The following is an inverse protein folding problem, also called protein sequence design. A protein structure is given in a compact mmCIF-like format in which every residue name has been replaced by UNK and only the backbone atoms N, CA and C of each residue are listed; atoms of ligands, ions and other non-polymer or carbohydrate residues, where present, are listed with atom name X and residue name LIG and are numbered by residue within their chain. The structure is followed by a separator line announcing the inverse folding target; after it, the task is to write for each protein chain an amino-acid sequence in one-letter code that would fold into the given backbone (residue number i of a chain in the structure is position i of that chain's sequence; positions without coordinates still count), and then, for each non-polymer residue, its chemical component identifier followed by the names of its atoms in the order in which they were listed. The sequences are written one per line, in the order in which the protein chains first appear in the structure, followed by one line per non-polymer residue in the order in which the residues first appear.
data_IF_224974562840
#
_entry.id   IF_224974562840
#
_cell.length_a   1.000
_cell.length_b   1.000
_cell.length_c   1.000
_cell.angle_alpha   90.00
_cell.angle_beta   90.00
_cell.angle_gamma   90.00
#
_symmetry.space_group_name_H-M   'P 1'
#
loop_
_entity.id
_entity.type
_entity.pdbx_description
1 polymer ?
#
# COMPACT_ATOMS: atom_id res chain seq x y z
N UNK A 1 -24.56 8.41 8.72
CA UNK A 1 -23.86 8.05 7.90
C UNK A 1 -24.10 6.34 7.50
N UNK A 2 -24.17 6.47 6.13
CA UNK A 2 -25.36 4.79 5.90
C UNK A 2 -23.67 4.10 5.94
N UNK A 3 -23.93 2.75 6.00
CA UNK A 3 -22.36 2.41 6.06
C UNK A 3 -23.04 0.69 5.17
N UNK A 4 -23.80 0.94 5.06
CA UNK A 4 -24.24 -0.91 4.38
C UNK A 4 -23.52 -0.80 2.57
N UNK A 5 -23.21 0.51 1.97
CA UNK A 5 -22.51 0.54 0.66
C UNK A 5 -20.61 0.34 1.18
N UNK A 6 -20.30 0.59 2.39
CA UNK A 6 -18.70 0.45 2.83
C UNK A 6 -18.51 -1.05 3.24
N UNK A 7 -19.19 -2.22 2.96
CA UNK A 7 -18.88 -3.39 3.40
C UNK A 7 -18.06 -4.12 1.35
N UNK A 8 -18.44 -3.46 1.07
CA UNK A 8 -17.57 -4.43 -0.28
C UNK A 8 -15.83 -3.79 -0.47
N UNK A 9 -15.26 -4.90 -1.11
CA UNK A 9 -13.90 -5.22 -1.00
C UNK A 9 -13.11 -4.67 -1.84
N UNK A 10 -14.23 -3.66 -2.96
CA UNK A 10 -13.45 -2.51 -3.67
C UNK A 10 -13.70 -1.19 -3.69
N UNK A 11 -14.37 -0.96 -2.65
CA UNK A 11 -14.85 0.35 -2.03
C UNK A 11 -13.45 1.11 -2.03
N UNK A 12 -12.92 1.86 -2.41
CA UNK A 12 -11.76 3.01 -2.33
C UNK A 12 -12.34 3.98 -1.36
N UNK A 13 -11.63 3.93 0.08
CA UNK A 13 -11.97 5.33 0.75
C UNK A 13 -10.67 6.49 0.26
N UNK A 14 -11.36 7.35 -0.51
CA UNK A 14 -10.98 9.12 -0.98
C UNK A 14 -10.66 9.50 0.48
N UNK A 15 -9.56 9.91 0.73
CA UNK A 15 -8.38 10.80 1.45
C UNK A 15 -9.43 11.71 2.17
N UNK A 16 -9.92 12.58 1.27
CA UNK A 16 -10.73 13.97 1.77
C UNK A 16 -11.95 13.01 2.55
N UNK A 17 -12.48 12.24 2.01
CA UNK A 17 -13.89 11.40 2.08
C UNK A 17 -13.59 11.34 4.10
N UNK A 18 -12.31 10.69 4.16
CA UNK A 18 -11.64 10.03 5.36
C UNK A 18 -11.41 11.15 6.00
N UNK A 19 -10.71 13.00 5.99
CA UNK A 19 -10.90 13.38 6.63
C UNK A 19 -12.01 13.99 7.21
N UNK A 20 -13.19 14.04 6.50
CA UNK A 20 -14.29 14.93 6.73
C UNK A 20 -15.60 14.07 7.49
N UNK A 21 -14.83 12.86 7.81
CA UNK A 21 -15.52 11.75 8.74
C UNK A 21 -14.49 11.66 9.75
N UNK A 22 -13.82 12.10 10.21
CA UNK A 22 -13.07 12.59 11.50
C UNK A 22 -11.73 11.44 11.48
N UNK A 23 -11.83 10.72 10.82
CA UNK A 23 -10.27 9.77 10.85
C UNK A 23 -8.76 10.59 10.72
N UNK A 24 -7.91 10.56 11.53
CA UNK A 24 -6.88 10.88 11.70
C UNK A 24 -5.95 9.96 10.57
N UNK A 25 -6.11 10.69 9.33
CA UNK A 25 -5.17 10.28 7.91
C UNK A 25 -3.86 11.43 7.54
N UNK A 26 -2.87 10.93 7.28
CA UNK A 26 -1.85 11.77 7.27
C UNK A 26 -1.56 11.30 5.22
N UNK A 27 -1.32 12.22 4.29
CA UNK A 27 -0.96 11.62 3.03
C UNK A 27 0.73 11.84 2.78
N UNK A 28 0.85 10.47 2.47
CA UNK A 28 2.65 10.02 2.43
C UNK A 28 3.05 11.33 1.50
N UNK A 29 2.25 11.80 0.54
CA UNK A 29 2.87 12.98 -0.33
C UNK A 29 3.49 14.49 0.42
N UNK A 30 2.66 14.53 1.48
CA UNK A 30 2.71 15.77 2.22
C UNK A 30 4.04 15.76 3.20
N UNK A 31 5.07 14.24 2.67
CA UNK A 31 6.47 14.53 3.38
C UNK A 31 7.55 13.75 2.45
N UNK A 32 8.24 14.15 1.54
CA UNK A 32 9.04 14.21 0.49
C UNK A 32 9.71 13.01 1.18
N UNK A 33 10.24 13.10 2.50
CA UNK A 33 11.54 12.01 2.93
C UNK A 33 10.32 10.42 2.97
N UNK A 34 9.47 10.70 3.51
CA UNK A 34 8.72 9.26 3.51
C UNK A 34 8.18 8.96 2.27
N UNK A 35 7.54 9.66 0.79
CA UNK A 35 7.36 9.30 -0.14
C UNK A 35 8.58 8.37 -0.91
N UNK A 36 9.88 9.11 -0.39
CA UNK A 36 10.76 8.60 -1.38
C UNK A 36 11.07 7.22 -0.70
N UNK A 37 10.86 6.80 0.63
CA UNK A 37 11.40 5.59 1.54
C UNK A 37 11.00 5.05 1.22
N UNK A 38 9.30 5.21 0.82
CA UNK A 38 8.35 4.15 0.29
C UNK A 38 8.50 3.66 -1.31
N UNK A 39 8.66 4.49 -2.25
CA UNK A 39 9.02 4.86 -3.04
C UNK A 39 10.24 3.27 -3.91
N UNK A 40 11.25 3.42 -2.98
CA UNK A 40 12.26 2.83 -3.03
C UNK A 40 12.04 1.02 -2.89
N UNK A 41 10.91 0.98 -2.31
CA UNK A 41 10.32 -0.23 -1.64
C UNK A 41 9.82 -0.52 -2.43
N UNK A 42 8.92 -0.29 -3.09
CA UNK A 42 7.82 -0.57 -4.12
C UNK A 42 9.27 -0.46 -5.55
N UNK A 43 9.99 0.63 -5.74
CA UNK A 43 10.68 -0.06 -6.67
C UNK A 43 11.20 -1.37 -6.91
N UNK A 44 11.53 -1.42 -5.56
CA UNK A 44 12.47 -3.17 -5.49
C UNK A 44 11.90 -4.03 -5.84
N UNK A 45 10.49 -4.22 -5.66
CA UNK A 45 9.06 -4.93 -5.52
C UNK A 45 9.37 -5.24 -7.41
N UNK A 46 9.01 -3.70 -8.06
CA UNK A 46 8.49 -4.30 -9.16
C UNK A 46 10.09 -4.57 -9.94
N UNK A 47 10.76 -4.34 -9.65
CA UNK A 47 11.77 -4.70 -10.26
C UNK A 47 12.18 -6.29 -10.30
N UNK A 48 11.79 -6.59 -9.04
CA UNK A 48 12.01 -8.45 -8.16
C UNK A 48 10.72 -8.89 -9.34
N UNK A 49 9.82 -8.38 -9.59
CA UNK A 49 8.77 -9.16 -10.06
C UNK A 49 9.23 -8.79 -11.88
N UNK A 50 9.47 -8.08 -12.34
CA UNK A 50 9.83 -8.06 -13.67
C UNK A 50 11.37 -8.34 -14.15
N UNK A 51 11.74 -9.44 -13.26
CA UNK A 51 13.09 -9.93 -13.46
C UNK A 51 13.55 -11.26 -12.89
N UNK A 52 12.53 -11.84 -12.11
CA UNK A 52 12.17 -13.17 -11.66
C UNK A 52 10.80 -13.82 -11.90
N UNK A 53 10.53 -14.94 -11.97
CA UNK A 53 9.58 -15.46 -12.09
C UNK A 53 8.08 -15.84 -10.77
N UNK A 54 8.97 -15.01 -9.85
CA UNK A 54 7.83 -14.46 -8.27
C UNK A 54 6.47 -13.90 -9.14
N UNK A 55 5.73 -14.65 -8.61
CA UNK A 55 3.90 -14.18 -8.95
C UNK A 55 3.82 -13.48 -7.10
N UNK A 56 3.94 -13.84 -6.21
CA UNK A 56 4.07 -13.07 -4.86
C UNK A 56 5.13 -12.72 -3.98
N UNK A 57 5.10 -11.68 -3.12
CA UNK A 57 5.95 -11.26 -2.46
C UNK A 57 5.69 -11.25 -1.08
N UNK A 58 5.85 -11.75 -0.01
CA UNK A 58 5.13 -10.89 1.35
C UNK A 58 6.41 -10.60 2.13
N UNK A 59 7.19 -9.42 2.61
CA UNK A 59 7.89 -8.99 3.68
C UNK A 59 7.62 -8.21 4.32
N UNK A 60 8.52 -8.12 5.97
CA UNK A 60 8.16 -7.65 6.87
C UNK A 60 9.44 -6.09 6.92
N UNK A 61 9.66 -5.21 7.92
CA UNK A 61 10.30 -4.42 8.14
C UNK A 61 11.54 -5.46 9.24
N UNK A 62 11.45 -6.53 9.45
CA UNK A 62 12.27 -7.45 10.36
C UNK A 62 12.70 -8.85 9.32
N UNK A 63 12.97 -8.20 8.30
CA UNK A 63 13.65 -9.31 7.12
C UNK A 63 12.51 -10.71 7.33
N UNK A 64 11.31 -10.59 7.43
CA UNK A 64 11.00 -12.23 7.19
C UNK A 64 10.20 -11.59 6.13
N UNK A 65 10.36 -13.10 5.13
CA UNK A 65 9.95 -13.14 3.72
C UNK A 65 9.14 -14.57 3.19
N UNK A 66 8.45 -14.24 2.05
CA UNK A 66 7.52 -15.32 1.65
C UNK A 66 7.43 -15.15 0.52
N UNK A 67 8.12 -15.64 -0.64
CA UNK A 67 8.03 -15.55 -1.98
C UNK A 67 7.15 -16.81 -3.22
N UNK A 68 6.82 -16.35 -3.65
CA UNK A 68 5.72 -17.88 -4.73
C UNK A 68 6.14 -17.45 -6.28
N UNK A 69 6.79 -18.46 -6.19
CA UNK A 69 7.17 -17.95 -7.89
C UNK A 69 5.97 -18.93 -8.56
N UNK A 70 6.23 -18.85 -10.10
CA UNK A 70 5.18 -19.95 -10.90
C UNK A 70 6.64 -21.24 -10.92
#
# INVERSE_FOLDING_TARGET
MDYEGTTEHSHHFLLDKCREIGLNVTAIEDDQSLQEDILSVHHAFVATFARTSAIKVIQNATGANWTVGA
#
